data_IF_518778998430
#
_entry.id   IF_518778998430
#
_cell.length_a   1.000
_cell.length_b   1.000
_cell.length_c   1.000
_cell.angle_alpha   90.00
_cell.angle_beta   90.00
_cell.angle_gamma   90.00
#
_symmetry.space_group_name_H-M   'P 1'
#
loop_
_entity.id
_entity.type
_entity.pdbx_description
1 polymer ?
2 non-polymer ?
3 water ?
#
# COMPACT_ATOMS: atom_id res chain seq x y z
N UNK A 3 -24.19 8.22 15.73
CA UNK A 3 -23.04 8.14 14.78
C UNK A 3 -23.22 6.99 13.79
N UNK A 4 -22.84 7.25 12.54
CA UNK A 4 -22.89 6.29 11.40
C UNK A 4 -21.50 6.31 10.72
N UNK A 5 -21.12 5.21 10.07
CA UNK A 5 -19.84 5.09 9.29
C UNK A 5 -19.73 6.29 8.34
N UNK A 6 -20.79 6.60 7.59
CA UNK A 6 -20.85 7.73 6.62
C UNK A 6 -20.41 9.05 7.29
N UNK A 7 -20.94 9.37 8.49
CA UNK A 7 -20.64 10.62 9.24
C UNK A 7 -19.31 10.55 10.02
N UNK A 8 -18.82 9.36 10.38
CA UNK A 8 -17.53 9.18 11.07
C UNK A 8 -16.36 9.40 10.09
N UNK A 9 -16.61 9.27 8.79
CA UNK A 9 -15.63 9.57 7.71
C UNK A 9 -15.15 11.04 7.74
N UNK A 10 -15.80 11.95 8.49
CA UNK A 10 -15.60 13.42 8.47
C UNK A 10 -14.95 13.92 9.76
N UNK A 11 -14.30 13.03 10.50
CA UNK A 11 -14.18 13.09 11.99
C UNK A 11 -13.25 14.25 12.37
N UNK A 12 -12.20 14.54 11.60
CA UNK A 12 -11.42 15.79 11.79
C UNK A 12 -11.22 16.40 10.40
N UNK A 13 -12.15 17.24 9.95
CA UNK A 13 -12.33 17.49 8.50
C UNK A 13 -11.20 18.34 7.92
N UNK A 14 -10.35 18.98 8.73
CA UNK A 14 -9.25 19.87 8.23
C UNK A 14 -8.04 19.05 7.76
N UNK A 15 -7.92 17.77 8.13
CA UNK A 15 -6.75 16.94 7.75
C UNK A 15 -6.74 16.84 6.22
N UNK A 16 -5.59 17.12 5.62
CA UNK A 16 -5.39 17.26 4.16
C UNK A 16 -4.51 16.12 3.63
N UNK A 17 -4.93 15.54 2.51
CA UNK A 17 -4.41 14.24 2.04
C UNK A 17 -3.69 14.43 0.70
N UNK A 18 -2.83 13.49 0.30
CA UNK A 18 -2.08 13.50 -0.96
C UNK A 18 -3.03 13.24 -2.17
N UNK A 19 -3.89 14.20 -2.51
CA UNK A 19 -4.80 14.21 -3.70
C UNK A 19 -4.04 13.91 -5.00
N UNK A 20 -2.75 14.20 -5.07
CA UNK A 20 -1.94 14.01 -6.29
C UNK A 20 -1.82 12.53 -6.62
N UNK A 21 -1.94 11.65 -5.60
CA UNK A 21 -1.81 10.18 -5.81
C UNK A 21 -2.90 9.71 -6.78
N UNK A 22 -4.20 9.77 -6.44
CA UNK A 22 -5.24 9.32 -7.37
C UNK A 22 -5.25 10.13 -8.70
N UNK A 23 -4.98 11.44 -8.66
CA UNK A 23 -4.83 12.29 -9.87
C UNK A 23 -3.77 11.70 -10.81
N UNK A 24 -2.60 11.34 -10.29
CA UNK A 24 -1.50 10.76 -11.14
C UNK A 24 -1.86 9.33 -11.61
N UNK A 25 -2.60 8.53 -10.85
CA UNK A 25 -3.05 7.18 -11.30
C UNK A 25 -4.03 7.34 -12.47
N UNK A 26 -4.94 8.30 -12.37
CA UNK A 26 -5.93 8.66 -13.41
C UNK A 26 -5.18 9.05 -14.69
N UNK A 27 -4.06 9.76 -14.55
CA UNK A 27 -3.22 10.15 -15.72
C UNK A 27 -2.64 8.88 -16.35
N UNK A 28 -2.06 7.99 -15.56
CA UNK A 28 -1.44 6.71 -16.03
C UNK A 28 -2.52 5.88 -16.74
N UNK A 29 -3.73 5.84 -16.18
CA UNK A 29 -4.89 5.12 -16.77
C UNK A 29 -5.16 5.62 -18.22
N UNK A 30 -4.95 6.91 -18.53
CA UNK A 30 -5.24 7.44 -19.89
C UNK A 30 -4.19 6.98 -20.91
N UNK A 31 -3.07 6.42 -20.48
CA UNK A 31 -2.05 5.96 -21.46
C UNK A 31 -2.49 4.62 -22.08
N UNK A 32 -2.01 4.33 -23.29
CA UNK A 32 -2.22 3.02 -23.97
C UNK A 32 -1.20 2.06 -23.37
N UNK A 33 -1.29 0.76 -23.65
CA UNK A 33 -0.54 -0.27 -22.86
C UNK A 33 0.95 -0.04 -23.10
N UNK A 34 1.36 0.12 -24.36
CA UNK A 34 2.77 0.39 -24.76
C UNK A 34 3.37 1.49 -23.88
N UNK A 35 2.63 2.58 -23.66
CA UNK A 35 3.08 3.77 -22.89
C UNK A 35 2.97 3.49 -21.39
N UNK A 36 2.00 2.69 -20.93
CA UNK A 36 1.93 2.30 -19.50
C UNK A 36 3.19 1.52 -19.11
N UNK A 37 3.67 0.61 -19.98
CA UNK A 37 4.91 -0.18 -19.77
C UNK A 37 6.12 0.74 -19.77
N UNK A 38 6.25 1.60 -20.77
CA UNK A 38 7.37 2.56 -20.88
C UNK A 38 7.38 3.42 -19.61
N UNK A 39 6.22 3.85 -19.12
CA UNK A 39 6.18 4.67 -17.90
C UNK A 39 6.68 3.82 -16.72
N UNK A 40 6.25 2.57 -16.61
CA UNK A 40 6.64 1.69 -15.47
C UNK A 40 8.16 1.51 -15.43
N UNK A 41 8.75 1.17 -16.56
CA UNK A 41 10.20 0.95 -16.73
C UNK A 41 11.02 2.17 -16.32
N UNK A 42 10.65 3.34 -16.83
CA UNK A 42 11.39 4.59 -16.65
C UNK A 42 11.16 5.08 -15.23
N UNK A 43 9.92 5.02 -14.75
CA UNK A 43 9.55 5.55 -13.42
C UNK A 43 10.34 4.75 -12.37
N UNK A 44 10.49 3.45 -12.61
CA UNK A 44 11.24 2.54 -11.71
C UNK A 44 12.74 2.84 -11.77
N UNK A 45 13.31 2.95 -12.97
CA UNK A 45 14.73 3.35 -13.22
C UNK A 45 15.06 4.69 -12.56
N UNK A 46 14.13 5.64 -12.62
CA UNK A 46 14.28 7.03 -12.13
C UNK A 46 14.28 7.02 -10.61
N UNK A 47 13.32 6.28 -10.05
CA UNK A 47 13.17 6.07 -8.59
C UNK A 47 14.46 5.41 -8.07
N UNK A 48 15.02 4.46 -8.83
CA UNK A 48 16.24 3.70 -8.52
C UNK A 48 17.50 4.54 -8.53
N UNK A 49 17.39 5.84 -8.81
CA UNK A 49 18.47 6.83 -8.62
C UNK A 49 18.68 7.08 -7.13
N UNK A 50 17.60 7.08 -6.34
CA UNK A 50 17.63 7.37 -4.88
C UNK A 50 17.39 6.13 -4.03
N UNK A 51 16.47 5.26 -4.44
CA UNK A 51 15.93 4.17 -3.58
C UNK A 51 15.64 2.96 -4.45
N UNK A 52 16.01 1.80 -3.93
CA UNK A 52 15.78 0.48 -4.51
C UNK A 52 14.99 -0.30 -3.48
N UNK A 53 13.91 -0.97 -3.89
CA UNK A 53 13.13 -1.79 -2.96
C UNK A 53 13.98 -2.97 -2.45
N UNK A 54 13.87 -3.26 -1.15
CA UNK A 54 14.59 -4.38 -0.49
C UNK A 54 14.08 -5.72 -1.01
N UNK A 55 14.93 -6.76 -0.96
CA UNK A 55 14.55 -8.14 -1.35
C UNK A 55 13.45 -8.60 -0.40
N UNK A 56 12.36 -9.18 -0.92
CA UNK A 56 11.25 -9.62 -0.07
C UNK A 56 11.44 -10.97 0.63
N UNK A 57 12.41 -11.77 0.23
CA UNK A 57 12.72 -13.05 0.91
C UNK A 57 12.55 -14.24 -0.03
N UNK A 58 13.45 -15.23 0.10
CA UNK A 58 13.43 -16.48 -0.68
C UNK A 58 12.12 -17.21 -0.39
N UNK A 59 11.71 -17.26 0.87
CA UNK A 59 10.54 -18.06 1.28
C UNK A 59 9.30 -17.44 0.63
N UNK A 60 9.11 -16.13 0.78
CA UNK A 60 7.97 -15.38 0.19
C UNK A 60 7.89 -15.67 -1.30
N UNK A 61 9.00 -15.50 -2.03
CA UNK A 61 9.05 -15.65 -3.51
C UNK A 61 8.87 -17.11 -3.95
N UNK A 62 9.20 -18.06 -3.07
CA UNK A 62 9.03 -19.53 -3.33
C UNK A 62 7.54 -19.84 -3.48
N UNK A 63 6.64 -19.06 -2.87
CA UNK A 63 5.16 -19.21 -3.01
C UNK A 63 4.74 -19.11 -4.49
N UNK A 64 5.60 -18.63 -5.40
CA UNK A 64 5.28 -18.48 -6.84
C UNK A 64 6.36 -19.17 -7.66
N UNK A 65 7.04 -20.16 -7.09
CA UNK A 65 8.20 -20.82 -7.76
C UNK A 65 7.74 -21.39 -9.11
N UNK A 66 6.56 -22.00 -9.13
CA UNK A 66 5.99 -22.65 -10.33
C UNK A 66 5.90 -21.66 -11.46
N UNK A 67 5.28 -20.52 -11.20
CA UNK A 67 5.09 -19.40 -12.18
C UNK A 67 6.45 -18.83 -12.61
N UNK A 68 7.38 -18.59 -11.69
CA UNK A 68 8.76 -18.13 -12.03
C UNK A 68 9.43 -19.13 -12.97
N UNK A 69 9.34 -20.44 -12.72
CA UNK A 69 9.98 -21.46 -13.60
C UNK A 69 9.36 -21.36 -15.01
N UNK A 70 8.04 -21.23 -15.11
CA UNK A 70 7.35 -21.11 -16.43
C UNK A 70 7.98 -19.92 -17.17
N UNK A 71 8.04 -18.78 -16.51
CA UNK A 71 8.45 -17.48 -17.12
C UNK A 71 9.92 -17.55 -17.56
N UNK A 72 10.73 -18.41 -16.93
CA UNK A 72 12.15 -18.61 -17.27
C UNK A 72 12.28 -19.58 -18.46
N UNK A 73 11.55 -20.71 -18.47
CA UNK A 73 11.42 -21.67 -19.61
C UNK A 73 10.38 -21.13 -20.60
N UNK A 74 10.72 -20.03 -21.29
CA UNK A 74 9.79 -19.18 -22.09
C UNK A 74 10.67 -18.32 -23.00
N UNK A 75 10.32 -18.20 -24.28
CA UNK A 75 11.08 -17.38 -25.25
C UNK A 75 11.04 -15.92 -24.80
N UNK A 76 12.04 -15.13 -25.19
CA UNK A 76 12.09 -13.66 -24.97
C UNK A 76 10.80 -13.04 -25.51
N UNK A 77 10.25 -13.62 -26.58
CA UNK A 77 9.02 -13.09 -27.24
C UNK A 77 7.82 -13.44 -26.34
N UNK A 78 7.81 -14.65 -25.77
CA UNK A 78 6.73 -15.08 -24.82
C UNK A 78 6.74 -14.18 -23.58
N UNK A 79 7.93 -13.87 -23.03
CA UNK A 79 8.06 -13.03 -21.80
C UNK A 79 7.51 -11.64 -22.08
N UNK A 80 7.95 -11.05 -23.18
CA UNK A 80 7.45 -9.76 -23.71
C UNK A 80 5.91 -9.77 -23.72
N UNK A 81 5.32 -10.80 -24.34
CA UNK A 81 3.85 -10.95 -24.46
C UNK A 81 3.16 -11.00 -23.09
N UNK A 82 3.77 -11.66 -22.09
CA UNK A 82 3.23 -11.77 -20.71
C UNK A 82 3.14 -10.38 -20.06
N UNK A 83 4.20 -9.57 -20.19
CA UNK A 83 4.24 -8.20 -19.60
C UNK A 83 3.07 -7.41 -20.17
N UNK A 84 2.89 -7.45 -21.49
CA UNK A 84 1.79 -6.75 -22.23
C UNK A 84 0.45 -7.26 -21.72
N UNK A 85 0.32 -8.59 -21.57
CA UNK A 85 -0.95 -9.27 -21.14
C UNK A 85 -1.32 -8.81 -19.74
N UNK A 86 -0.37 -8.83 -18.79
CA UNK A 86 -0.56 -8.32 -17.40
C UNK A 86 -0.96 -6.85 -17.40
N UNK A 87 -0.25 -6.03 -18.18
CA UNK A 87 -0.48 -4.57 -18.29
C UNK A 87 -1.85 -4.26 -18.90
N UNK A 88 -2.29 -5.05 -19.89
CA UNK A 88 -3.53 -4.85 -20.68
C UNK A 88 -4.74 -5.51 -20.01
N UNK A 89 -4.54 -6.31 -18.97
CA UNK A 89 -5.63 -6.90 -18.16
C UNK A 89 -6.22 -8.13 -18.87
N UNK A 90 -5.44 -8.68 -19.81
CA UNK A 90 -5.72 -9.91 -20.60
C UNK A 90 -6.17 -11.06 -19.69
N UNK A 91 -6.88 -12.04 -20.26
CA UNK A 91 -7.27 -13.30 -19.59
C UNK A 91 -6.40 -14.42 -20.15
N UNK A 92 -5.20 -14.60 -19.60
CA UNK A 92 -4.28 -15.75 -19.85
C UNK A 92 -4.07 -16.45 -18.53
N UNK A 93 -3.42 -17.64 -18.51
CA UNK A 93 -3.28 -18.44 -17.28
C UNK A 93 -2.58 -17.66 -16.13
N UNK A 94 -1.42 -17.06 -16.42
CA UNK A 94 -0.58 -16.30 -15.43
C UNK A 94 -1.27 -14.99 -15.01
N UNK A 95 -1.96 -14.29 -15.92
CA UNK A 95 -2.77 -13.11 -15.55
C UNK A 95 -3.85 -13.51 -14.54
N UNK A 96 -4.47 -14.68 -14.70
CA UNK A 96 -5.54 -15.13 -13.76
C UNK A 96 -4.88 -15.38 -12.40
N UNK A 97 -3.69 -16.01 -12.40
CA UNK A 97 -2.89 -16.30 -11.18
C UNK A 97 -2.49 -14.98 -10.49
N UNK A 98 -2.02 -14.01 -11.28
CA UNK A 98 -1.49 -12.71 -10.79
C UNK A 98 -2.59 -12.01 -9.99
N UNK A 99 -3.83 -12.15 -10.43
CA UNK A 99 -5.01 -11.49 -9.81
C UNK A 99 -5.26 -12.04 -8.41
N UNK A 100 -4.73 -13.22 -8.08
CA UNK A 100 -4.90 -13.85 -6.74
C UNK A 100 -3.66 -13.62 -5.86
N UNK A 101 -2.62 -12.97 -6.38
CA UNK A 101 -1.52 -12.44 -5.53
C UNK A 101 -2.07 -11.27 -4.71
N UNK A 102 -1.71 -11.21 -3.43
CA UNK A 102 -1.90 -9.99 -2.62
C UNK A 102 -0.88 -8.92 -3.01
N UNK A 103 -1.04 -7.72 -2.47
CA UNK A 103 -0.27 -6.51 -2.90
C UNK A 103 1.23 -6.82 -2.96
N UNK A 104 1.78 -7.29 -1.85
CA UNK A 104 3.23 -7.59 -1.70
C UNK A 104 3.67 -8.69 -2.68
N UNK A 105 2.88 -9.74 -2.90
CA UNK A 105 3.24 -10.79 -3.88
C UNK A 105 3.28 -10.21 -5.31
N UNK A 106 2.32 -9.33 -5.66
CA UNK A 106 2.36 -8.62 -6.98
C UNK A 106 3.65 -7.81 -7.08
N UNK A 107 3.94 -6.97 -6.08
CA UNK A 107 5.21 -6.23 -5.99
C UNK A 107 6.40 -7.22 -6.06
N UNK A 108 6.33 -8.33 -5.34
CA UNK A 108 7.45 -9.29 -5.30
C UNK A 108 7.64 -9.98 -6.63
N UNK A 109 6.55 -10.33 -7.30
CA UNK A 109 6.58 -10.87 -8.68
C UNK A 109 7.43 -9.95 -9.55
N UNK A 110 7.05 -8.68 -9.67
CA UNK A 110 7.81 -7.69 -10.47
C UNK A 110 9.26 -7.55 -9.96
N UNK A 111 9.49 -7.52 -8.65
CA UNK A 111 10.86 -7.37 -8.07
C UNK A 111 11.75 -8.52 -8.57
N UNK A 112 11.27 -9.75 -8.51
CA UNK A 112 12.09 -10.93 -8.86
C UNK A 112 12.34 -10.92 -10.38
N UNK A 113 11.41 -10.43 -11.19
CA UNK A 113 11.67 -10.31 -12.65
C UNK A 113 12.72 -9.22 -12.92
N UNK A 114 12.65 -8.08 -12.21
CA UNK A 114 13.68 -7.04 -12.29
C UNK A 114 15.08 -7.64 -12.16
N UNK A 115 15.32 -8.44 -11.12
CA UNK A 115 16.66 -9.06 -10.88
C UNK A 115 17.09 -9.88 -12.08
N UNK A 116 16.18 -10.69 -12.62
CA UNK A 116 16.54 -11.62 -13.74
C UNK A 116 16.71 -10.82 -15.03
N UNK A 117 16.06 -9.66 -15.13
CA UNK A 117 16.32 -8.74 -16.24
C UNK A 117 17.78 -8.31 -16.19
N UNK A 118 18.31 -8.00 -14.99
CA UNK A 118 19.74 -7.59 -14.83
C UNK A 118 20.65 -8.73 -15.29
N UNK A 119 20.22 -9.98 -15.20
CA UNK A 119 21.09 -11.16 -15.49
C UNK A 119 20.91 -11.62 -16.93
N UNK A 120 20.01 -11.03 -17.71
CA UNK A 120 19.64 -11.57 -19.05
C UNK A 120 18.77 -12.83 -18.99
N UNK A 121 18.44 -13.38 -17.80
CA UNK A 121 17.59 -14.61 -17.65
C UNK A 121 16.16 -14.27 -18.08
N UNK A 122 15.73 -13.01 -17.95
CA UNK A 122 14.40 -12.56 -18.47
C UNK A 122 14.63 -11.39 -19.45
N UNK A 123 13.90 -11.39 -20.56
CA UNK A 123 13.79 -10.25 -21.50
C UNK A 123 13.40 -9.00 -20.71
N UNK A 124 13.95 -7.82 -21.05
CA UNK A 124 13.58 -6.60 -20.32
C UNK A 124 12.10 -6.27 -20.59
N UNK A 125 11.62 -5.18 -19.98
CA UNK A 125 10.40 -4.42 -20.38
C UNK A 125 10.42 -4.23 -21.90
N UNK A 126 9.37 -4.69 -22.63
CA UNK A 126 9.31 -4.53 -24.10
C UNK A 126 8.70 -3.19 -24.55
N UNK A 127 8.98 -2.16 -23.75
CA UNK A 127 8.31 -0.85 -23.73
C UNK A 127 8.35 -0.20 -25.11
N UNK A 128 7.18 0.23 -25.64
CA UNK A 128 7.08 1.37 -26.56
C UNK A 128 7.99 2.48 -26.08
N UNK A 129 8.16 3.58 -26.82
CA UNK A 129 9.20 4.58 -26.50
C UNK A 129 8.73 5.39 -25.28
N UNK A 130 9.72 5.74 -24.44
CA UNK A 130 9.61 6.40 -23.11
C UNK A 130 9.87 7.89 -23.29
N UNK A 131 10.29 8.27 -24.51
CA UNK A 131 10.50 9.68 -24.92
C UNK A 131 9.25 10.14 -25.68
N UNK A 132 8.18 9.32 -25.69
CA UNK A 132 6.79 9.70 -26.04
C UNK A 132 6.33 10.88 -25.16
N UNK A 133 5.68 11.88 -25.75
CA UNK A 133 5.25 13.13 -25.04
C UNK A 133 4.29 12.76 -23.91
N UNK A 134 3.28 11.95 -24.20
CA UNK A 134 2.28 11.49 -23.20
C UNK A 134 3.01 10.87 -22.00
N UNK A 135 3.94 9.92 -22.19
CA UNK A 135 4.55 9.25 -21.00
C UNK A 135 5.46 10.27 -20.28
N UNK A 136 6.25 11.05 -21.03
CA UNK A 136 7.16 12.10 -20.45
C UNK A 136 6.36 13.04 -19.54
N UNK A 137 5.09 13.29 -19.85
CA UNK A 137 4.25 14.22 -19.07
C UNK A 137 3.81 13.56 -17.75
N UNK A 138 3.50 12.26 -17.77
CA UNK A 138 3.07 11.52 -16.55
C UNK A 138 4.32 11.33 -15.66
N UNK A 139 5.46 10.96 -16.25
CA UNK A 139 6.78 11.05 -15.56
C UNK A 139 6.93 12.40 -14.85
N UNK A 140 6.67 13.54 -15.51
CA UNK A 140 6.94 14.87 -14.88
C UNK A 140 6.06 14.99 -13.65
N UNK A 141 4.80 14.59 -13.77
CA UNK A 141 3.80 14.69 -12.67
C UNK A 141 4.28 13.86 -11.46
N UNK A 142 4.75 12.64 -11.68
CA UNK A 142 5.30 11.77 -10.61
C UNK A 142 6.48 12.49 -9.92
N UNK A 143 7.47 13.00 -10.68
CA UNK A 143 8.73 13.55 -10.12
C UNK A 143 8.44 14.84 -9.33
N UNK A 144 7.32 15.50 -9.62
CA UNK A 144 6.91 16.77 -8.96
C UNK A 144 6.37 16.52 -7.54
N UNK A 145 6.06 15.28 -7.16
CA UNK A 145 5.46 14.91 -5.83
C UNK A 145 6.51 14.15 -5.01
N UNK A 146 6.33 14.10 -3.70
CA UNK A 146 7.31 13.49 -2.76
C UNK A 146 7.36 11.96 -2.98
N UNK A 147 8.41 11.32 -2.43
CA UNK A 147 8.75 9.89 -2.63
C UNK A 147 7.60 8.99 -2.14
N UNK A 148 6.99 9.28 -0.98
CA UNK A 148 5.89 8.46 -0.43
C UNK A 148 4.72 8.41 -1.43
N UNK A 149 4.49 9.51 -2.14
CA UNK A 149 3.43 9.61 -3.17
C UNK A 149 3.90 8.86 -4.41
N UNK A 150 5.18 8.95 -4.76
CA UNK A 150 5.68 8.30 -5.99
C UNK A 150 5.52 6.80 -5.84
N UNK A 151 5.99 6.21 -4.72
CA UNK A 151 5.92 4.73 -4.49
C UNK A 151 4.45 4.31 -4.36
N UNK A 152 3.57 5.20 -3.85
CA UNK A 152 2.13 4.87 -3.79
C UNK A 152 1.56 4.78 -5.21
N UNK A 153 1.95 5.69 -6.10
CA UNK A 153 1.45 5.70 -7.51
C UNK A 153 1.94 4.41 -8.15
N UNK A 154 3.21 4.11 -7.95
CA UNK A 154 3.86 2.90 -8.50
C UNK A 154 3.13 1.63 -8.00
N UNK A 155 2.85 1.52 -6.70
CA UNK A 155 2.06 0.41 -6.10
C UNK A 155 0.71 0.31 -6.82
N UNK A 156 -0.03 1.42 -6.99
CA UNK A 156 -1.40 1.37 -7.56
C UNK A 156 -1.36 0.76 -8.97
N UNK A 157 -0.46 1.21 -9.84
CA UNK A 157 -0.38 0.72 -11.25
C UNK A 157 -0.08 -0.79 -11.26
N UNK A 158 0.62 -1.29 -10.24
CA UNK A 158 1.00 -2.73 -10.12
C UNK A 158 -0.16 -3.55 -9.52
N UNK A 159 -0.85 -2.99 -8.53
CA UNK A 159 -2.06 -3.63 -7.93
C UNK A 159 -3.15 -3.81 -9.00
N UNK A 160 -3.13 -3.05 -10.11
CA UNK A 160 -4.24 -2.95 -11.09
C UNK A 160 -3.92 -3.74 -12.37
N UNK A 161 -2.85 -4.54 -12.38
CA UNK A 161 -2.45 -5.32 -13.58
C UNK A 161 -3.09 -6.71 -13.49
N UNK A 162 -3.09 -7.44 -14.61
CA UNK A 162 -3.66 -8.80 -14.72
C UNK A 162 -5.18 -8.83 -14.71
N UNK A 163 -5.74 -10.04 -14.63
CA UNK A 163 -7.19 -10.31 -14.78
C UNK A 163 -7.98 -9.60 -13.66
N UNK A 164 -9.23 -9.25 -13.95
CA UNK A 164 -10.17 -8.51 -13.05
C UNK A 164 -11.35 -9.43 -12.74
N UNK A 165 -11.30 -10.21 -11.63
CA UNK A 165 -12.32 -11.25 -11.40
C UNK A 165 -13.49 -10.86 -10.48
N UNK A 166 -13.58 -9.58 -10.06
CA UNK A 166 -14.56 -9.04 -9.08
C UNK A 166 -14.25 -9.59 -7.67
N UNK A 173 -10.31 -14.90 -1.43
CA UNK A 173 -10.22 -16.21 -0.76
C UNK A 173 -8.75 -16.71 -0.71
N UNK A 174 -8.20 -17.11 -1.86
CA UNK A 174 -6.93 -17.89 -1.99
C UNK A 174 -5.74 -16.94 -2.22
N UNK A 175 -5.72 -15.78 -1.55
CA UNK A 175 -4.76 -14.67 -1.84
C UNK A 175 -3.37 -15.03 -1.29
N UNK A 176 -2.31 -15.00 -2.12
CA UNK A 176 -0.89 -15.19 -1.65
C UNK A 176 -0.43 -13.96 -0.84
N UNK A 177 0.02 -14.20 0.39
CA UNK A 177 0.35 -13.20 1.44
C UNK A 177 1.83 -13.34 1.81
N UNK A 178 2.64 -12.33 1.49
CA UNK A 178 4.05 -12.25 1.94
C UNK A 178 4.05 -12.00 3.44
N UNK A 179 4.98 -12.68 4.12
CA UNK A 179 5.24 -12.56 5.57
C UNK A 179 6.65 -11.97 5.70
N UNK A 180 6.89 -11.17 6.72
CA UNK A 180 8.19 -10.52 6.97
C UNK A 180 8.48 -10.52 8.46
N UNK A 181 9.84 -10.58 8.94
CA UNK A 181 10.64 -10.59 10.41
C UNK A 181 10.10 -9.35 11.11
N UNK A 182 9.89 -9.42 12.41
CA UNK A 182 9.49 -8.20 13.15
C UNK A 182 10.73 -7.30 13.18
N UNK A 183 10.55 -5.99 13.07
CA UNK A 183 11.65 -5.02 12.93
C UNK A 183 12.52 -4.81 14.17
N UNK A 184 11.97 -4.42 15.31
CA UNK A 184 12.87 -4.10 16.44
C UNK A 184 12.26 -4.36 17.82
N UNK A 185 12.93 -3.84 18.86
CA UNK A 185 12.58 -4.07 20.28
C UNK A 185 11.33 -3.34 20.76
N UNK A 186 10.81 -3.84 21.88
CA UNK A 186 9.45 -3.62 22.46
C UNK A 186 8.91 -2.22 22.18
N UNK A 187 9.57 -1.13 22.62
CA UNK A 187 9.02 0.23 22.37
C UNK A 187 9.39 0.68 20.95
N UNK A 188 8.55 0.32 19.97
CA UNK A 188 8.76 0.73 18.56
C UNK A 188 8.20 2.13 18.36
N UNK A 189 7.40 2.67 19.30
CA UNK A 189 6.84 4.04 19.20
C UNK A 189 6.39 4.56 20.56
N UNK A 190 6.13 5.85 20.62
CA UNK A 190 5.66 6.58 21.82
C UNK A 190 4.81 7.74 21.34
N UNK A 191 3.57 7.88 21.83
CA UNK A 191 2.64 8.93 21.33
C UNK A 191 2.51 10.01 22.39
N UNK A 192 3.04 11.21 22.12
CA UNK A 192 2.83 12.44 22.92
C UNK A 192 1.34 12.83 22.79
N UNK A 193 0.60 12.78 23.91
CA UNK A 193 -0.73 13.41 24.06
C UNK A 193 -1.88 12.42 24.02
N UNK A 194 -1.57 11.13 23.92
CA UNK A 194 -2.57 10.04 23.75
C UNK A 194 -2.10 8.85 24.60
N UNK A 195 -2.90 8.46 25.59
CA UNK A 195 -2.68 7.24 26.44
C UNK A 195 -3.86 6.25 26.30
N UNK A 196 -4.87 6.58 25.50
CA UNK A 196 -6.07 5.77 25.20
C UNK A 196 -5.64 4.33 24.86
N UNK A 197 -5.92 3.32 25.72
CA UNK A 197 -5.38 1.98 25.50
C UNK A 197 -5.70 1.37 24.14
N UNK A 198 -6.93 1.53 23.65
CA UNK A 198 -7.36 0.94 22.37
C UNK A 198 -6.43 1.41 21.25
N UNK A 199 -6.15 2.72 21.21
CA UNK A 199 -5.27 3.30 20.15
C UNK A 199 -3.90 2.63 20.28
N UNK A 200 -3.32 2.63 21.47
CA UNK A 200 -1.95 2.07 21.65
C UNK A 200 -1.97 0.61 21.20
N UNK A 201 -3.00 -0.13 21.60
CA UNK A 201 -3.05 -1.60 21.44
C UNK A 201 -3.15 -1.92 19.95
N UNK A 202 -3.86 -1.11 19.19
CA UNK A 202 -3.97 -1.24 17.71
C UNK A 202 -2.56 -1.17 17.12
N UNK A 203 -1.82 -0.08 17.39
CA UNK A 203 -0.47 0.12 16.79
C UNK A 203 0.45 -1.03 17.21
N UNK A 204 0.43 -1.41 18.49
CA UNK A 204 1.22 -2.55 19.02
C UNK A 204 0.89 -3.84 18.27
N UNK A 205 -0.40 -4.12 18.03
CA UNK A 205 -0.81 -5.36 17.33
C UNK A 205 -0.25 -5.33 15.91
N UNK A 206 -0.50 -4.23 15.19
CA UNK A 206 0.04 -4.06 13.81
C UNK A 206 1.57 -4.28 13.84
N UNK A 207 2.31 -3.68 14.76
CA UNK A 207 3.79 -3.81 14.70
C UNK A 207 4.19 -5.24 15.04
N UNK A 208 3.36 -5.95 15.81
CA UNK A 208 3.60 -7.32 16.28
C UNK A 208 3.24 -8.29 15.15
N UNK A 209 2.53 -7.83 14.13
CA UNK A 209 2.11 -8.64 12.96
C UNK A 209 0.94 -9.52 13.41
N UNK A 210 0.31 -9.17 14.51
CA UNK A 210 -0.85 -9.91 15.03
C UNK A 210 -2.12 -9.15 14.64
N UNK A 211 -2.71 -9.48 13.49
CA UNK A 211 -3.85 -8.73 12.90
C UNK A 211 -5.17 -9.09 13.60
N UNK A 212 -5.25 -10.27 14.22
CA UNK A 212 -6.40 -10.71 15.03
C UNK A 212 -6.49 -9.80 16.26
N UNK A 213 -5.38 -9.51 16.95
CA UNK A 213 -5.36 -8.61 18.14
C UNK A 213 -5.75 -7.18 17.71
N UNK A 214 -5.34 -6.79 16.51
CA UNK A 214 -5.66 -5.46 15.96
C UNK A 214 -7.16 -5.39 15.69
N UNK A 215 -7.72 -6.38 14.98
CA UNK A 215 -9.16 -6.36 14.61
C UNK A 215 -10.07 -6.69 15.81
N UNK A 216 -9.58 -7.45 16.79
CA UNK A 216 -10.29 -7.75 18.06
C UNK A 216 -10.79 -6.47 18.72
N UNK A 217 -10.12 -5.33 18.52
CA UNK A 217 -10.42 -4.03 19.18
C UNK A 217 -11.58 -3.32 18.48
N UNK A 218 -11.99 -3.81 17.31
CA UNK A 218 -13.12 -3.25 16.51
C UNK A 218 -14.45 -3.80 17.02
N UNK A 219 -15.45 -2.92 17.07
CA UNK A 219 -16.89 -3.25 17.16
C UNK A 219 -17.25 -4.29 16.11
N UNK A 220 -18.36 -5.03 16.32
CA UNK A 220 -18.86 -6.13 15.44
C UNK A 220 -19.10 -5.52 14.04
N UNK A 221 -19.60 -4.29 14.00
CA UNK A 221 -20.01 -3.55 12.77
C UNK A 221 -19.04 -2.38 12.48
N UNK A 222 -17.88 -2.36 13.15
CA UNK A 222 -16.82 -1.35 12.97
C UNK A 222 -16.20 -1.36 11.56
N UNK A 223 -15.48 -0.31 11.18
CA UNK A 223 -14.83 -0.21 9.85
C UNK A 223 -13.45 0.50 9.87
N UNK A 224 -12.66 0.11 8.89
CA UNK A 224 -11.27 0.51 8.57
C UNK A 224 -11.31 1.10 7.16
N UNK A 225 -10.98 2.37 6.99
CA UNK A 225 -10.86 3.00 5.66
C UNK A 225 -9.39 3.20 5.37
N UNK A 226 -8.79 2.41 4.46
CA UNK A 226 -7.45 2.68 3.98
C UNK A 226 -7.37 3.97 3.17
N UNK A 227 -6.15 4.47 2.85
CA UNK A 227 -6.00 5.68 2.07
C UNK A 227 -6.67 5.58 0.69
N UNK A 228 -7.49 6.57 0.34
CA UNK A 228 -8.08 6.75 -1.01
C UNK A 228 -9.01 5.58 -1.34
N UNK A 229 -9.49 4.84 -0.34
CA UNK A 229 -10.30 3.61 -0.54
C UNK A 229 -11.60 3.77 0.25
N UNK A 230 -12.59 2.94 -0.08
CA UNK A 230 -13.89 2.81 0.63
C UNK A 230 -13.64 2.15 1.99
N UNK A 231 -14.44 2.47 3.03
CA UNK A 231 -14.46 1.69 4.26
C UNK A 231 -14.73 0.20 4.06
N UNK A 232 -14.04 -0.61 4.86
CA UNK A 232 -14.13 -2.11 4.93
C UNK A 232 -14.78 -2.49 6.26
N UNK A 233 -15.93 -3.19 6.20
CA UNK A 233 -16.85 -3.34 7.37
C UNK A 233 -16.78 -4.76 7.95
N UNK A 234 -16.72 -4.80 9.28
CA UNK A 234 -16.68 -6.02 10.10
C UNK A 234 -15.33 -6.68 10.14
N UNK A 235 -15.11 -7.41 11.23
CA UNK A 235 -13.82 -8.03 11.59
C UNK A 235 -13.32 -8.99 10.50
N UNK A 236 -14.20 -9.65 9.77
CA UNK A 236 -13.73 -10.69 8.82
C UNK A 236 -13.01 -10.00 7.65
N UNK A 237 -13.65 -9.00 7.05
CA UNK A 237 -13.13 -8.30 5.85
C UNK A 237 -11.91 -7.45 6.25
N UNK A 238 -11.95 -6.80 7.41
CA UNK A 238 -10.80 -6.02 7.93
C UNK A 238 -9.61 -6.98 8.15
N UNK A 239 -9.82 -8.12 8.79
CA UNK A 239 -8.71 -9.06 9.11
C UNK A 239 -8.11 -9.61 7.82
N UNK A 240 -8.90 -9.85 6.78
CA UNK A 240 -8.39 -10.40 5.50
C UNK A 240 -7.55 -9.32 4.79
N UNK A 241 -8.02 -8.08 4.80
CA UNK A 241 -7.31 -6.90 4.23
C UNK A 241 -5.92 -6.79 4.87
N UNK A 242 -5.89 -6.82 6.20
CA UNK A 242 -4.67 -6.59 7.00
C UNK A 242 -3.68 -7.76 6.87
N UNK A 243 -4.19 -8.98 6.63
CA UNK A 243 -3.32 -10.17 6.45
C UNK A 243 -2.53 -9.99 5.14
N UNK A 244 -2.99 -9.04 4.31
CA UNK A 244 -2.34 -8.73 3.00
C UNK A 244 -1.40 -7.54 3.19
N UNK A 245 -1.97 -6.35 3.40
CA UNK A 245 -1.27 -5.05 3.28
C UNK A 245 -0.57 -4.64 4.60
N UNK A 246 -0.88 -5.26 5.74
CA UNK A 246 -0.34 -4.86 7.07
C UNK A 246 1.03 -5.48 7.35
N UNK A 247 1.38 -6.51 6.59
CA UNK A 247 2.56 -7.37 6.80
C UNK A 247 3.84 -6.52 6.67
N UNK A 248 4.66 -6.49 7.70
CA UNK A 248 6.01 -5.92 7.60
C UNK A 248 6.03 -4.42 7.77
N UNK A 249 4.85 -3.78 7.78
CA UNK A 249 4.68 -2.35 8.12
C UNK A 249 5.22 -2.16 9.53
N UNK A 250 5.99 -1.09 9.74
CA UNK A 250 6.24 -0.56 11.10
C UNK A 250 5.51 0.78 11.17
N UNK A 251 4.77 0.94 12.24
CA UNK A 251 3.89 2.09 12.49
C UNK A 251 4.49 2.95 13.60
N UNK A 252 4.77 4.23 13.29
CA UNK A 252 5.56 5.15 14.15
C UNK A 252 4.75 6.43 14.35
N UNK A 253 3.55 6.34 14.95
CA UNK A 253 2.84 7.53 15.38
C UNK A 253 3.69 8.19 16.46
N UNK A 254 3.64 9.53 16.58
CA UNK A 254 4.48 10.28 17.57
C UNK A 254 3.63 11.27 18.38
N UNK A 255 2.50 11.73 17.83
CA UNK A 255 1.65 12.74 18.51
C UNK A 255 0.17 12.53 18.17
N UNK A 256 -0.70 12.96 19.07
CA UNK A 256 -2.14 13.03 18.74
C UNK A 256 -2.96 13.74 19.81
N UNK A 257 -4.25 13.95 19.53
CA UNK A 257 -5.24 14.47 20.51
C UNK A 257 -6.35 13.44 20.68
N UNK A 258 -6.90 13.39 21.90
CA UNK A 258 -8.11 12.65 22.33
C UNK A 258 -9.20 13.67 22.70
N UNK A 259 -10.45 13.40 22.35
CA UNK A 259 -11.61 14.27 22.63
C UNK A 259 -12.81 13.36 22.95
N UNK A 260 -13.55 13.57 24.05
CA UNK A 260 -14.88 12.94 24.24
C UNK A 260 -15.90 13.79 23.46
N UNK A 261 -16.86 13.15 22.79
CA UNK A 261 -17.93 13.84 21.99
C UNK A 261 -19.31 13.36 22.49
N UNK A 262 -20.30 13.22 21.60
CA UNK A 262 -21.72 12.92 21.96
C UNK A 262 -21.84 11.46 22.40
N UNK A 263 -22.67 11.18 23.42
CA UNK A 263 -23.15 9.83 23.82
C UNK A 263 -22.01 9.04 24.49
N UNK A 264 -20.94 9.69 24.97
CA UNK A 264 -19.77 9.02 25.60
C UNK A 264 -18.85 8.34 24.58
N UNK A 265 -19.01 8.64 23.28
CA UNK A 265 -18.02 8.32 22.21
C UNK A 265 -16.77 9.21 22.40
N UNK A 266 -15.61 8.73 21.95
CA UNK A 266 -14.36 9.53 21.89
C UNK A 266 -13.84 9.50 20.45
N UNK A 267 -13.13 10.59 20.08
CA UNK A 267 -12.42 10.84 18.80
C UNK A 267 -10.91 10.91 19.07
N UNK A 268 -10.08 10.34 18.21
CA UNK A 268 -8.61 10.41 18.36
C UNK A 268 -7.96 10.63 17.00
N UNK A 269 -7.04 11.59 16.94
CA UNK A 269 -6.21 11.84 15.75
C UNK A 269 -4.77 11.68 16.18
N UNK A 270 -4.05 10.84 15.46
CA UNK A 270 -2.64 10.46 15.74
C UNK A 270 -1.88 10.60 14.42
N UNK A 271 -0.70 11.23 14.47
CA UNK A 271 0.14 11.45 13.26
C UNK A 271 1.50 10.82 13.50
N UNK A 272 2.15 10.44 12.41
CA UNK A 272 3.54 9.99 12.42
C UNK A 272 3.89 9.43 11.08
N UNK A 273 4.81 8.50 11.06
CA UNK A 273 5.28 7.89 9.80
C UNK A 273 4.90 6.41 9.81
N UNK A 274 4.82 5.82 8.62
CA UNK A 274 4.72 4.35 8.47
C UNK A 274 5.86 3.95 7.53
N UNK A 275 6.49 2.81 7.79
CA UNK A 275 7.62 2.32 6.99
C UNK A 275 7.22 0.98 6.42
N UNK A 276 7.29 0.87 5.11
CA UNK A 276 7.06 -0.38 4.38
C UNK A 276 8.27 -1.28 4.60
N UNK A 277 8.12 -2.62 4.49
CA UNK A 277 9.26 -3.53 4.51
C UNK A 277 10.13 -3.28 3.26
N UNK A 278 9.55 -2.69 2.22
CA UNK A 278 10.25 -2.51 0.91
C UNK A 278 11.29 -1.40 0.99
N UNK A 279 11.02 -0.33 1.72
CA UNK A 279 11.86 0.90 1.73
C UNK A 279 12.35 1.24 3.15
N UNK A 280 11.80 0.65 4.21
CA UNK A 280 12.21 0.99 5.58
C UNK A 280 12.13 2.50 5.76
N UNK A 281 13.02 3.07 6.57
CA UNK A 281 13.03 4.53 6.85
C UNK A 281 13.48 5.38 5.66
N UNK A 282 13.90 4.79 4.55
CA UNK A 282 14.20 5.55 3.31
C UNK A 282 12.95 6.26 2.77
N UNK A 283 11.75 5.70 2.98
CA UNK A 283 10.48 6.40 2.65
C UNK A 283 9.53 6.30 3.84
N UNK A 284 9.62 7.29 4.75
CA UNK A 284 8.70 7.45 5.89
C UNK A 284 7.44 8.15 5.40
N UNK A 285 6.38 7.37 5.18
CA UNK A 285 5.06 7.89 4.80
C UNK A 285 4.44 8.63 5.99
N UNK A 286 4.13 9.91 5.78
CA UNK A 286 3.40 10.79 6.72
C UNK A 286 1.94 10.35 6.70
N UNK A 287 1.49 9.86 7.85
CA UNK A 287 0.18 9.19 8.00
C UNK A 287 -0.51 9.86 9.17
N UNK A 288 -1.82 10.09 9.03
CA UNK A 288 -2.73 10.31 10.17
C UNK A 288 -3.66 9.09 10.32
N UNK A 289 -4.02 8.83 11.56
CA UNK A 289 -5.04 7.84 11.97
C UNK A 289 -6.12 8.66 12.63
N UNK A 290 -7.36 8.49 12.17
CA UNK A 290 -8.55 9.13 12.77
C UNK A 290 -9.48 8.02 13.29
N UNK A 291 -9.58 7.89 14.61
CA UNK A 291 -10.38 6.85 15.31
C UNK A 291 -11.62 7.44 15.95
N UNK A 292 -12.79 6.85 15.66
CA UNK A 292 -14.04 6.95 16.47
C UNK A 292 -14.19 5.69 17.34
N UNK A 293 -14.13 5.85 18.66
CA UNK A 293 -14.38 4.77 19.66
C UNK A 293 -15.79 4.93 20.25
N UNK A 294 -16.56 3.85 20.32
CA UNK A 294 -17.85 3.83 21.05
C UNK A 294 -17.54 3.85 22.55
N UNK A 295 -18.56 3.96 23.44
CA UNK A 295 -18.31 4.11 24.88
C UNK A 295 -17.62 2.91 25.56
N UNK A 296 -17.67 1.72 24.95
CA UNK A 296 -16.95 0.51 25.46
C UNK A 296 -15.45 0.60 25.13
N UNK A 297 -15.01 1.67 24.46
CA UNK A 297 -13.60 1.85 24.04
C UNK A 297 -13.27 1.03 22.80
N UNK A 298 -14.25 0.50 22.08
CA UNK A 298 -14.00 -0.32 20.87
C UNK A 298 -13.94 0.61 19.67
N UNK A 299 -13.32 0.14 18.59
CA UNK A 299 -13.14 0.93 17.35
C UNK A 299 -14.40 0.73 16.52
N UNK A 300 -15.20 1.79 16.43
CA UNK A 300 -16.34 1.84 15.48
C UNK A 300 -15.79 2.23 14.09
N UNK A 301 -14.79 3.10 14.02
CA UNK A 301 -14.25 3.59 12.72
C UNK A 301 -12.81 4.09 12.87
N UNK A 302 -11.96 3.73 11.93
CA UNK A 302 -10.59 4.30 11.84
C UNK A 302 -10.28 4.54 10.35
N UNK A 303 -9.86 5.77 10.04
CA UNK A 303 -9.38 6.17 8.70
C UNK A 303 -7.88 6.38 8.80
N UNK A 304 -7.19 6.02 7.74
CA UNK A 304 -5.73 6.15 7.56
C UNK A 304 -5.54 7.00 6.32
N UNK A 305 -4.85 8.14 6.49
CA UNK A 305 -4.67 9.17 5.43
C UNK A 305 -3.19 9.31 5.09
N UNK A 306 -2.81 9.20 3.81
CA UNK A 306 -1.48 9.70 3.36
C UNK A 306 -1.59 11.23 3.35
N UNK A 307 -0.90 11.91 4.27
CA UNK A 307 -1.01 13.38 4.46
C UNK A 307 -0.34 14.14 3.30
N UNK A 308 -0.89 15.33 3.01
CA UNK A 308 -0.58 16.20 1.85
C UNK A 308 0.86 16.71 1.94
N UNK A 309 1.35 16.98 3.15
CA UNK A 309 2.68 17.58 3.39
C UNK A 309 3.10 17.38 4.85
N UNK A 310 4.39 17.57 5.18
CA UNK A 310 4.84 17.36 6.56
C UNK A 310 4.18 18.31 7.57
N UNK A 311 3.66 19.45 7.11
CA UNK A 311 2.91 20.43 7.95
C UNK A 311 1.70 19.74 8.61
N UNK A 312 1.06 18.79 7.92
CA UNK A 312 -0.14 18.05 8.40
C UNK A 312 0.16 17.20 9.66
N UNK A 313 1.41 16.79 9.88
CA UNK A 313 1.83 16.07 11.12
C UNK A 313 1.54 16.91 12.38
N UNK A 314 1.37 18.23 12.28
CA UNK A 314 1.23 19.14 13.46
C UNK A 314 -0.18 19.72 13.58
N UNK A 315 -1.04 19.47 12.60
CA UNK A 315 -2.48 19.82 12.58
C UNK A 315 -3.26 18.87 13.52
N UNK A 316 -3.44 19.21 14.80
CA UNK A 316 -4.13 18.35 15.80
C UNK A 316 -5.22 19.13 16.58
N UNK A 317 -6.35 19.45 15.92
CA UNK A 317 -7.57 20.10 16.47
C UNK A 317 -7.60 21.56 16.00
X LIG B 1 -2.90 1.36 10.07
X LIG B 1 7.23 -3.43 -15.25
X LIG B 1 -2.91 0.01 6.18
X LIG B 1 10.29 -3.86 -13.26
X LIG B 1 -3.60 -0.76 7.31
X LIG B 1 10.62 -2.80 -14.31
X LIG B 1 -1.99 1.12 6.68
X LIG B 1 9.11 -3.43 -12.40
X LIG B 1 -4.06 0.18 8.41
X LIG B 1 9.38 -2.46 -15.12
X LIG B 1 -3.98 0.59 5.28
X LIG B 1 -2.14 -1.00 5.37
X LIG B 1 9.96 -5.13 -13.98
X LIG B 1 11.50 -4.09 -12.38
X LIG B 1 -1.97 1.55 7.96
X LIG B 1 8.01 -3.09 -13.09
X LIG B 1 -2.95 1.06 8.89
X LIG B 1 8.12 -3.02 -14.52
X LIG B 1 -1.13 1.75 5.76
X LIG B 1 9.17 -3.38 -11.01
X LIG B 1 -0.99 2.54 8.52
X LIG B 1 6.65 -2.80 -12.52
X LIG B 1 -0.21 1.16 4.97
X LIG B 1 8.34 -2.70 -10.21
X LIG B 1 0.46 1.81 3.97
X LIG B 1 8.51 -2.67 -8.85
X LIG B 1 0.52 3.28 3.96
X LIG B 1 9.44 -3.61 -8.24
X LIG B 1 1.12 1.15 2.94
X LIG B 1 7.83 -1.79 -8.02
X LIG B 1 1.82 1.68 1.91
X LIG B 1 7.90 -1.69 -6.66
X LIG B 1 2.58 0.94 1.03
X LIG B 1 7.12 -0.87 -5.88
X LIG B 1 3.24 1.34 -0.12
X LIG B 1 6.93 -0.93 -4.52
X LIG B 1 4.24 0.61 -0.70
X LIG B 1 6.17 0.00 -3.83
X LIG B 1 2.82 2.59 -0.77
X LIG B 1 7.54 -2.01 -3.76
X LIG B 1 4.71 0.69 -1.97
X LIG B 1 5.55 -0.15 -2.64
#
# INVERSE_FOLDING_TARGET
MSYTIESARNIFSSTQVADAVPATTAMFAKLNVDDQLAFLWYAYAELGRTITPAAPGKANLQLMEGIFNDIKQMSHEQQTQLMRDLASNADTPISRSYAYFGVNAKLGFWWQLGEWMKQGIVAPMPAGYQMSTQVKAVLEAVQRIDQSQQITVLRNTVVNMGFDPSLADKQQAEVINFKFPRASLSPQFTIEGVTEPTVLKYIEAMNADNFEAAVALFANNGALQPPFQKPIVGREAITAYLRDEGQGLVMKPTKGVSETIEDGYTQHKVTGTVETPWFGGNVGMNIAWRFLLDPQGQIYFVAIDLLASPKELLNLTRKHHHHHH
45D O01 O02 C03 C04 C05 C06 C07 C08 C09 C10 C11 C12 C13 C14 C15 C16 C17 C18 C19 C20 C21 C22 C23 C24 C25 C26 C27 C28 C29 C30 C31 C32 C33 C34 C35 C36 C37 C38 C39 C40 C41 C42
#
